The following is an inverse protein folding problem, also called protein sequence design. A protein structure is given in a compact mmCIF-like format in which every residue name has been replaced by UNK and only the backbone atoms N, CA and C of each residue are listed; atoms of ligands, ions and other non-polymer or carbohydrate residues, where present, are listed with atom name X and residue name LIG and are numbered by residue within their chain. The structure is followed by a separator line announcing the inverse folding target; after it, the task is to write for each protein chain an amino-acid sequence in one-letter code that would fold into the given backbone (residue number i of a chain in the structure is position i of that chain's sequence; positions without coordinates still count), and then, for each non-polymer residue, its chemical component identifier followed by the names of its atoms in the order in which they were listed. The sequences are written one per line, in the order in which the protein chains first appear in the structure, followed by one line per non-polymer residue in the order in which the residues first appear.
data_IF_274082915332
#
_entry.id   IF_274082915332
#
_cell.length_a   1.000
_cell.length_b   1.000
_cell.length_c   1.000
_cell.angle_alpha   90.00
_cell.angle_beta   90.00
_cell.angle_gamma   90.00
#
_symmetry.space_group_name_H-M   'P 1'
#
loop_
_entity.id
_entity.type
_entity.pdbx_description
1 polymer ?
#
# COMPACT_ATOMS: atom_id res chain seq x y z
N UNK A 1 11.49 -83.34 35.14
CA UNK A 1 11.90 -81.92 35.05
C UNK A 1 10.96 -81.07 34.47
N UNK A 2 10.92 -79.70 34.68
CA UNK A 2 9.92 -78.77 34.86
C UNK A 2 10.76 -77.79 34.44
N UNK A 3 10.57 -77.61 32.86
CA UNK A 3 11.27 -76.67 32.11
C UNK A 3 10.55 -75.68 32.67
N UNK A 4 10.80 -74.31 33.43
CA UNK A 4 10.25 -73.33 33.50
C UNK A 4 10.77 -72.43 32.62
N UNK A 5 9.68 -71.76 31.35
CA UNK A 5 9.46 -71.05 30.69
C UNK A 5 9.61 -69.38 31.34
N UNK A 6 10.92 -68.58 31.67
CA UNK A 6 10.96 -67.49 31.94
C UNK A 6 9.76 -66.56 30.51
N UNK A 7 8.69 -65.76 31.45
CA UNK A 7 8.70 -65.13 30.74
C UNK A 7 9.25 -63.82 29.88
N UNK A 8 8.71 -64.19 28.46
CA UNK A 8 9.68 -62.90 27.68
C UNK A 8 9.22 -61.75 27.44
N UNK A 9 9.73 -60.68 28.36
CA UNK A 9 9.20 -59.29 28.45
C UNK A 9 8.81 -58.76 26.98
N UNK A 10 7.58 -58.23 26.26
CA UNK A 10 6.98 -57.87 25.90
C UNK A 10 7.57 -56.46 25.91
N UNK A 11 8.33 -55.97 24.83
CA UNK A 11 8.77 -54.55 24.65
C UNK A 11 7.87 -53.63 23.93
N UNK A 12 7.23 -54.29 23.09
CA UNK A 12 6.31 -53.71 22.11
C UNK A 12 5.32 -53.04 22.86
N UNK A 13 4.72 -52.51 23.85
CA UNK A 13 4.04 -51.69 24.17
C UNK A 13 4.39 -50.41 24.64
N UNK A 14 6.30 -50.85 24.93
CA UNK A 14 7.29 -49.02 25.67
C UNK A 14 7.27 -48.69 24.26
N UNK A 15 7.55 -49.61 22.87
CA UNK A 15 8.37 -48.98 22.11
C UNK A 15 7.14 -47.97 21.40
N UNK A 16 5.44 -48.86 21.16
CA UNK A 16 4.10 -48.21 20.43
C UNK A 16 4.32 -46.64 21.89
N UNK A 17 4.69 -47.03 22.70
CA UNK A 17 3.92 -45.66 23.15
C UNK A 17 5.11 -44.52 23.08
N UNK A 18 6.65 -45.17 22.75
CA UNK A 18 7.68 -44.28 22.35
C UNK A 18 7.87 -43.40 21.46
N UNK A 19 6.80 -44.09 20.54
CA UNK A 19 6.45 -43.86 18.99
C UNK A 19 5.30 -43.14 19.12
N UNK A 20 4.57 -43.09 19.78
CA UNK A 20 3.23 -42.51 19.99
C UNK A 20 3.65 -40.83 20.79
N UNK A 21 4.48 -41.08 21.57
CA UNK A 21 5.10 -39.83 22.41
C UNK A 21 5.78 -38.85 21.19
N UNK A 22 6.48 -39.65 20.70
CA UNK A 22 6.97 -38.68 19.51
C UNK A 22 6.33 -38.09 18.27
N UNK A 23 5.45 -39.27 18.22
CA UNK A 23 4.62 -38.19 17.48
C UNK A 23 3.39 -37.52 17.44
N UNK A 24 3.33 -37.37 18.98
CA UNK A 24 2.54 -36.20 19.26
C UNK A 24 3.27 -35.27 19.37
N UNK A 25 4.44 -35.44 20.04
CA UNK A 25 5.24 -34.40 19.85
C UNK A 25 5.72 -33.29 18.29
N UNK A 26 6.11 -34.44 17.45
CA UNK A 26 6.07 -33.86 16.43
C UNK A 26 5.17 -33.22 15.88
N UNK A 27 3.76 -33.80 15.95
CA UNK A 27 2.57 -32.90 15.29
C UNK A 27 2.41 -31.48 16.06
N UNK A 28 3.06 -31.35 17.25
CA UNK A 28 2.66 -29.68 18.27
C UNK A 28 3.54 -29.02 17.98
N UNK A 29 4.75 -29.73 17.74
CA UNK A 29 6.06 -28.65 17.05
C UNK A 29 5.54 -28.29 15.59
N UNK A 30 5.10 -29.16 14.61
CA UNK A 30 4.84 -28.47 13.23
C UNK A 30 3.64 -27.91 13.62
N UNK A 31 2.72 -28.23 14.36
CA UNK A 31 1.78 -26.97 14.29
C UNK A 31 1.88 -25.68 14.92
N UNK A 32 3.11 -25.71 15.68
CA UNK A 32 3.51 -24.21 16.49
C UNK A 32 4.50 -23.46 15.27
N UNK A 33 4.93 -24.46 15.06
CA UNK A 33 5.98 -23.79 13.74
C UNK A 33 4.85 -22.85 12.56
N UNK A 34 3.79 -23.80 11.98
CA UNK A 34 2.76 -23.32 11.46
C UNK A 34 2.06 -21.89 12.01
N UNK A 35 1.56 -22.24 13.32
CA UNK A 35 1.10 -20.87 13.88
C UNK A 35 2.09 -19.67 13.91
N UNK A 36 3.45 -19.72 13.98
CA UNK A 36 4.14 -18.54 14.05
C UNK A 36 4.49 -18.19 12.91
N UNK A 37 4.25 -18.93 11.75
CA UNK A 37 4.71 -18.47 10.47
C UNK A 37 3.15 -17.74 9.93
N UNK A 38 2.32 -18.07 10.40
CA UNK A 38 1.00 -17.59 10.02
C UNK A 38 0.59 -15.92 10.86
N UNK A 39 1.08 -16.18 11.90
CA UNK A 39 1.33 -14.61 12.67
C UNK A 39 2.67 -13.81 12.04
N UNK A 40 3.72 -14.00 11.53
CA UNK A 40 4.62 -13.71 11.11
C UNK A 40 3.97 -12.85 9.71
N UNK A 41 3.17 -13.76 8.88
CA UNK A 41 2.49 -13.38 7.86
C UNK A 41 1.51 -12.04 7.62
N UNK A 42 0.96 -11.96 8.60
CA UNK A 42 0.01 -11.29 9.22
C UNK A 42 0.75 -9.86 9.90
N UNK A 43 1.70 -9.90 10.10
CA UNK A 43 2.66 -8.78 10.92
C UNK A 43 3.20 -8.24 9.48
N UNK A 44 3.68 -9.05 8.62
CA UNK A 44 4.92 -8.22 7.11
C UNK A 44 3.50 -7.78 6.45
N UNK A 45 2.16 -8.13 6.70
CA UNK A 45 1.48 -7.57 5.49
C UNK A 45 0.90 -6.52 6.12
N UNK A 46 0.74 -6.08 7.52
CA UNK A 46 0.52 -5.23 8.28
C UNK A 46 1.63 -4.04 8.10
N UNK A 47 3.01 -4.45 8.49
CA UNK A 47 4.01 -3.39 8.01
C UNK A 47 3.72 -2.99 6.43
N UNK A 48 3.56 -3.63 5.62
CA UNK A 48 3.39 -3.15 4.16
C UNK A 48 2.62 -2.20 4.00
N UNK A 49 1.68 -2.07 4.63
CA UNK A 49 -0.21 -1.31 4.80
C UNK A 49 0.30 0.40 5.21
N UNK A 50 1.37 0.04 6.67
CA UNK A 50 1.41 1.21 7.10
C UNK A 50 2.83 1.66 6.37
N UNK A 51 3.86 1.69 5.41
CA UNK A 51 4.60 1.56 4.72
C UNK A 51 3.93 2.36 3.54
N UNK A 52 3.08 1.87 3.04
CA UNK A 52 2.35 1.81 1.94
C UNK A 52 1.54 3.50 1.79
N UNK A 53 0.85 3.50 3.05
CA UNK A 53 0.19 5.01 3.82
C UNK A 53 1.23 5.96 4.11
N UNK A 54 2.27 5.83 4.38
CA UNK A 54 3.60 6.72 4.58
C UNK A 54 3.89 6.95 3.76
N UNK A 55 4.46 6.38 2.18
CA UNK A 55 4.68 6.70 0.52
C UNK A 55 3.89 7.21 0.24
N UNK A 56 2.31 6.92 0.81
CA UNK A 56 1.21 7.94 0.07
C UNK A 56 1.06 8.87 0.57
N UNK A 57 1.26 9.22 1.73
CA UNK A 57 1.12 11.03 2.53
C UNK A 57 2.27 11.61 1.78
N UNK A 58 3.64 11.03 1.94
CA UNK A 58 4.77 11.70 1.32
C UNK A 58 4.84 11.93 -0.43
N UNK A 59 4.24 10.83 -0.79
CA UNK A 59 3.56 11.22 -2.42
C UNK A 59 2.67 12.84 -2.54
N UNK A 60 1.70 12.71 -1.89
CA UNK A 60 0.78 13.23 -1.81
C UNK A 60 0.63 14.75 -1.39
N UNK A 61 1.67 15.08 -0.08
CA UNK A 61 2.44 16.05 0.37
C UNK A 61 3.35 16.70 -0.45
N UNK A 62 4.06 15.79 -0.79
CA UNK A 62 5.36 16.23 -1.84
C UNK A 62 4.25 16.98 -3.00
N UNK A 63 4.21 16.48 -4.05
CA UNK A 63 3.27 16.47 -5.03
C UNK A 63 2.58 17.91 -5.02
N UNK A 64 1.55 18.18 -4.25
CA UNK A 64 0.86 19.80 -3.66
C UNK A 64 1.97 20.57 -3.17
N UNK A 65 3.11 20.28 -2.90
CA UNK A 65 4.16 21.24 -2.50
C UNK A 65 4.01 21.72 -3.99
N UNK A 66 4.79 21.01 -4.73
CA UNK A 66 5.59 20.77 -5.86
C UNK A 66 4.52 21.80 -7.27
N UNK A 67 3.04 20.97 -6.96
CA UNK A 67 2.37 21.48 -8.32
C UNK A 67 2.15 22.89 -7.93
N UNK A 68 1.59 23.39 -6.22
CA UNK A 68 1.89 24.82 -5.97
C UNK A 68 2.78 25.74 -6.48
N UNK A 69 4.12 25.23 -6.12
CA UNK A 69 5.26 26.15 -7.12
C UNK A 69 5.11 26.56 -7.87
N UNK A 70 4.58 25.39 -8.67
CA UNK A 70 4.91 25.55 -10.57
C UNK A 70 3.75 26.57 -10.68
N UNK A 71 2.57 26.39 -10.43
CA UNK A 71 1.42 27.28 -10.41
C UNK A 71 1.87 28.54 -9.97
N UNK A 72 2.50 28.75 -9.05
CA UNK A 72 3.40 30.05 -8.46
C UNK A 72 4.50 31.28 -9.31
N UNK A 73 4.94 29.87 -9.86
CA UNK A 73 6.60 30.46 -10.53
C UNK A 73 6.30 31.56 -11.93
N UNK A 74 6.83 32.51 -11.92
CA UNK A 74 7.25 32.86 -13.55
C UNK A 74 8.60 32.96 -13.84
N UNK A 75 9.54 32.25 -12.70
CA UNK A 75 10.59 32.20 -13.52
C UNK A 75 11.38 30.90 -13.82
N UNK A 76 12.20 30.80 -14.68
CA UNK A 76 12.96 29.16 -15.40
C UNK A 76 13.45 28.86 -14.16
N UNK A 77 14.05 29.52 -13.04
CA UNK A 77 14.87 28.77 -12.11
C UNK A 77 13.66 28.03 -11.14
N UNK A 78 12.75 28.50 -10.63
CA UNK A 78 11.87 28.40 -9.68
C UNK A 78 10.91 27.49 -10.52
N UNK A 79 10.66 26.84 -11.33
CA UNK A 79 10.29 26.00 -12.61
C UNK A 79 11.36 24.29 -12.37
N UNK A 80 12.60 24.72 -12.72
CA UNK A 80 13.08 23.83 -12.67
C UNK A 80 13.48 22.99 -11.07
N UNK A 81 13.38 23.66 -9.78
CA UNK A 81 12.87 23.46 -8.45
C UNK A 81 11.95 22.63 -8.30
N UNK A 82 10.73 23.35 -9.47
CA UNK A 82 9.47 22.33 -9.19
C UNK A 82 9.28 21.31 -9.47
N UNK A 83 10.07 21.20 -11.10
CA UNK A 83 10.35 19.96 -11.95
C UNK A 83 10.94 18.94 -10.82
N UNK A 84 12.30 19.00 -10.03
CA UNK A 84 13.04 18.01 -9.85
C UNK A 84 12.02 17.88 -8.33
N UNK A 85 10.93 18.48 -7.69
CA UNK A 85 10.51 18.16 -6.54
C UNK A 85 9.30 17.49 -6.94
N UNK A 86 9.08 17.47 -8.45
CA UNK A 86 7.41 16.71 -9.14
C UNK A 86 8.32 15.03 -8.87
N UNK A 87 9.69 14.97 -9.53
CA UNK A 87 10.11 13.90 -9.56
C UNK A 87 10.25 13.19 -8.57
N UNK A 88 10.31 14.03 -7.63
CA UNK A 88 10.99 12.96 -5.99
C UNK A 88 9.57 12.67 -5.74
N UNK A 89 8.56 13.49 -5.57
CA UNK A 89 7.45 13.09 -5.23
C UNK A 89 7.03 11.61 -5.92
N UNK A 90 6.78 11.54 -7.13
CA UNK A 90 7.06 10.21 -7.72
C UNK A 90 7.64 9.37 -7.27
N UNK A 91 8.52 9.13 -6.71
CA UNK A 91 9.31 8.18 -5.64
C UNK A 91 8.39 7.24 -4.98
N UNK A 92 7.33 8.21 -4.17
CA UNK A 92 6.48 7.40 -3.63
C UNK A 92 5.44 7.14 -4.22
N UNK A 93 4.97 7.16 -5.40
CA UNK A 93 3.85 7.09 -5.85
C UNK A 93 3.29 5.54 -6.20
N UNK A 94 4.13 4.54 -5.82
CA UNK A 94 3.63 3.42 -5.31
C UNK A 94 2.94 2.79 -4.13
N UNK A 95 2.90 3.77 -3.47
CA UNK A 95 2.32 4.05 -1.69
C UNK A 95 0.88 4.30 -2.04
N UNK A 96 0.54 4.89 -3.01
CA UNK A 96 -1.38 5.17 -3.43
C UNK A 96 -2.45 4.18 -3.79
N UNK A 97 -1.37 3.63 -4.84
CA UNK A 97 -2.11 2.27 -5.42
C UNK A 97 -2.42 0.81 -4.17
N UNK A 98 -0.88 0.90 -3.50
CA UNK A 98 -0.52 -0.47 -2.68
C UNK A 98 -1.51 0.36 -1.60
N UNK A 99 -1.53 0.85 -1.21
CA UNK A 99 -2.71 1.19 0.44
C UNK A 99 -4.18 1.33 -0.08
N UNK A 100 -4.11 1.89 -1.38
CA UNK A 100 -5.85 1.67 -1.59
C UNK A 100 -6.28 0.29 -2.06
N UNK A 101 -5.36 -0.48 -2.82
CA UNK A 101 -5.34 -1.97 -3.26
C UNK A 101 -5.70 -2.97 -1.92
N UNK A 102 -4.87 -2.49 -0.99
CA UNK A 102 -4.67 -3.03 0.48
C UNK A 102 -5.93 -3.32 1.00
N UNK A 103 -6.85 -1.81 0.74
CA UNK A 103 -8.30 -2.07 1.51
C UNK A 103 -9.23 -2.91 0.87
N UNK A 104 -8.90 -3.09 -0.40
CA UNK A 104 -9.76 -4.14 -1.50
C UNK A 104 -10.17 -5.32 -0.88
N UNK A 105 -9.46 -5.74 0.13
CA UNK A 105 -9.01 -7.31 0.69
C UNK A 105 -10.30 -7.22 2.15
N UNK A 106 -10.39 -6.33 2.51
CA UNK A 106 -11.31 -5.99 3.77
C UNK A 106 -12.71 -5.54 3.39
N UNK A 107 -13.38 -5.11 1.98
CA UNK A 107 -14.42 -4.94 1.28
C UNK A 107 -14.15 -6.06 0.54
N UNK A 108 -15.58 -6.61 0.29
CA UNK A 108 -16.37 -7.79 -0.71
C UNK A 108 -16.41 -6.88 -1.96
N UNK A 109 -15.54 -6.30 -2.65
CA UNK A 109 -15.77 -5.41 -3.74
C UNK A 109 -16.88 -4.99 -4.44
N UNK A 110 -17.73 -4.06 -3.74
CA UNK A 110 -18.64 -3.11 -4.62
C UNK A 110 -17.16 -2.14 -5.50
N UNK A 111 -16.69 -3.03 -6.88
CA UNK A 111 -16.14 -2.81 -7.95
C UNK A 111 -17.15 -1.27 -8.08
N UNK A 112 -16.49 0.11 -8.20
CA UNK A 112 -17.33 1.44 -8.49
C UNK A 112 -17.52 1.04 -10.13
N UNK A 113 -18.01 0.14 -10.47
CA UNK A 113 -18.23 0.33 -12.29
C UNK A 113 -17.89 1.62 -12.82
N UNK A 114 -16.83 1.68 -13.70
CA UNK A 114 -16.15 2.34 -14.40
C UNK A 114 -15.25 3.56 -13.42
N UNK A 115 -14.85 3.30 -12.45
CA UNK A 115 -13.86 3.68 -11.49
C UNK A 115 -12.60 3.71 -12.53
N UNK A 116 -11.77 4.87 -12.38
CA UNK A 116 -10.31 4.87 -13.48
C UNK A 116 -9.71 4.23 -12.27
N UNK A 117 -8.51 3.06 -12.79
CA UNK A 117 -7.54 2.77 -11.98
C UNK A 117 -6.78 3.74 -11.29
N UNK A 118 -5.94 3.72 -9.95
CA UNK A 118 -5.40 4.12 -9.03
C UNK A 118 -4.07 5.05 -9.97
N UNK A 119 -3.07 3.31 -10.60
CA UNK A 119 -1.62 3.43 -11.43
C UNK A 119 -2.48 4.45 -12.54
N UNK A 120 -3.94 4.03 -13.16
CA UNK A 120 -3.62 4.44 -14.46
C UNK A 120 -3.67 6.34 -13.92
N UNK A 121 -4.47 6.42 -12.61
CA UNK A 121 -4.63 8.06 -12.80
C UNK A 121 -2.93 8.38 -12.51
N UNK A 122 -2.44 8.14 -11.50
CA UNK A 122 -0.72 8.31 -11.41
C UNK A 122 -0.03 8.37 -12.35
N UNK A 123 -0.07 7.76 -13.36
CA UNK A 123 0.67 7.37 -14.71
C UNK A 123 0.28 8.83 -15.33
N UNK A 124 -1.24 9.24 -15.75
CA UNK A 124 -1.43 10.23 -16.68
C UNK A 124 -1.18 11.73 -15.70
N UNK A 125 -0.75 11.48 -14.44
CA UNK A 125 -0.47 12.66 -13.83
C UNK A 125 1.23 13.03 -14.03
N UNK A 126 1.84 11.73 -14.04
CA UNK A 126 3.31 12.30 -14.75
C UNK A 126 3.38 12.22 -15.80
N UNK A 127 2.79 11.77 -16.77
CA UNK A 127 3.07 12.21 -18.10
C UNK A 127 2.18 13.66 -18.09
N UNK A 128 1.51 14.17 -17.85
CA UNK A 128 1.06 15.49 -17.78
C UNK A 128 1.99 16.34 -17.07
N UNK A 129 2.06 15.80 -15.86
CA UNK A 129 3.14 17.26 -15.46
C UNK A 129 4.33 16.96 -16.19
N UNK A 130 5.41 16.00 -16.65
CA UNK A 130 6.74 15.79 -17.11
C UNK A 130 6.59 16.68 -18.46
N UNK A 131 5.06 16.26 -19.10
CA UNK A 131 4.81 17.00 -19.96
C UNK A 131 4.80 18.87 -20.04
N UNK A 132 4.14 19.25 -19.27
CA UNK A 132 3.96 20.79 -18.60
C UNK A 132 5.49 20.98 -18.37
N UNK A 133 6.24 20.55 -17.31
CA UNK A 133 7.61 20.86 -16.91
C UNK A 133 8.87 20.79 -17.87
N UNK A 134 8.24 19.80 -19.02
CA UNK A 134 9.51 20.23 -20.56
C UNK A 134 9.16 21.31 -21.51
N UNK A 135 7.78 22.45 -21.10
CA UNK A 135 7.49 23.51 -21.65
C UNK A 135 8.19 24.51 -21.68
N UNK A 136 9.25 25.24 -22.21
CA UNK A 136 10.20 26.37 -22.60
C UNK A 136 9.35 27.42 -21.93
N UNK A 137 8.23 27.72 -22.25
CA UNK A 137 7.20 28.71 -22.67
C UNK A 137 6.65 29.12 -20.57
N UNK A 138 6.06 30.62 -20.61
CA UNK A 138 5.46 30.58 -19.71
C UNK A 138 3.69 29.56 -20.07
N UNK A 139 3.23 29.00 -18.58
CA UNK A 139 2.34 28.45 -18.85
C UNK A 139 1.11 28.69 -19.62
N UNK A 140 0.19 27.83 -20.47
CA UNK A 140 -0.65 28.28 -21.15
C UNK A 140 -1.87 27.60 -20.17
N UNK A 141 -2.64 28.84 -20.83
CA UNK A 141 -4.10 28.57 -19.43
C UNK A 141 -4.69 27.01 -19.74
N UNK A 142 -4.17 26.14 -20.74
CA UNK A 142 -4.65 24.87 -20.49
C UNK A 142 -3.57 23.90 -19.45
N UNK A 143 -2.35 24.34 -19.32
CA UNK A 143 -1.79 23.96 -18.52
C UNK A 143 -1.73 24.13 -17.08
N UNK A 144 -2.07 25.46 -16.33
CA UNK A 144 -2.63 26.29 -15.90
C UNK A 144 -4.36 25.63 -15.37
N UNK A 145 -4.89 25.61 -16.17
CA UNK A 145 -6.24 24.64 -15.73
C UNK A 145 -5.79 22.90 -15.44
N UNK A 146 -4.73 22.47 -16.19
CA UNK A 146 -4.88 21.32 -15.72
C UNK A 146 -4.04 21.21 -14.14
N UNK A 147 -2.93 21.96 -13.95
CA UNK A 147 -2.32 21.94 -12.87
C UNK A 147 -3.02 22.45 -11.46
N UNK A 148 -4.03 23.36 -11.58
CA UNK A 148 -4.96 23.46 -10.60
C UNK A 148 -6.30 22.31 -10.46
N UNK A 149 -6.53 21.15 -11.40
CA UNK A 149 -6.93 19.61 -11.27
C UNK A 149 -6.47 18.90 -10.47
N UNK A 150 -5.43 18.95 -10.41
CA UNK A 150 -4.50 18.36 -10.29
C UNK A 150 -4.43 19.05 -8.60
N UNK A 151 -4.28 20.07 -8.39
CA UNK A 151 -3.94 20.25 -7.06
C UNK A 151 -4.76 20.39 -6.09
N UNK A 152 -5.92 20.16 -6.69
CA UNK A 152 -7.68 20.20 -6.22
C UNK A 152 -7.41 18.81 -5.50
N UNK A 153 -7.26 17.69 -6.28
CA UNK A 153 -7.66 16.43 -6.08
C UNK A 153 -6.19 16.10 -5.15
N UNK A 154 -5.21 16.62 -5.26
CA UNK A 154 -4.53 16.14 -4.31
C UNK A 154 -4.90 17.21 -2.80
N UNK A 155 -5.46 18.21 -3.06
CA UNK A 155 -5.85 18.67 -1.82
C UNK A 155 -7.08 18.29 -1.05
N UNK A 156 -7.77 17.38 -1.44
CA UNK A 156 -8.58 16.61 -1.05
C UNK A 156 -8.05 15.31 -0.35
N UNK A 157 -7.14 14.86 -1.48
CA UNK A 157 -6.38 13.17 -1.02
C UNK A 157 -5.49 14.00 0.52
N UNK A 158 -4.97 15.13 0.70
CA UNK A 158 -4.22 15.37 1.82
C UNK A 158 -4.81 15.28 3.21
N UNK A 159 -6.17 15.08 3.51
CA UNK A 159 -6.42 15.62 4.32
C UNK A 159 -7.33 13.86 4.72
N UNK A 160 -7.43 13.12 4.33
CA UNK A 160 -7.91 12.06 4.30
C UNK A 160 -6.53 11.08 4.52
N UNK A 161 -5.87 11.11 3.85
CA UNK A 161 -4.24 9.94 4.23
C UNK A 161 -3.84 10.80 5.73
N UNK A 162 -3.46 11.76 5.76
CA UNK A 162 -3.42 12.43 7.50
C UNK A 162 -4.00 12.03 8.40
N UNK A 163 -5.08 11.42 7.81
CA UNK A 163 -6.30 10.45 9.30
C UNK A 163 -5.80 9.10 9.72
N UNK A 164 -4.78 8.70 8.81
CA UNK A 164 -3.63 7.94 9.34
C UNK A 164 -2.53 7.88 9.79
N UNK A 165 -3.25 7.79 11.61
CA UNK A 165 -2.31 8.38 12.29
C UNK A 165 -0.55 6.98 13.39
N UNK A 166 -0.81 5.83 12.65
CA UNK A 166 0.30 5.25 13.13
C UNK A 166 1.91 6.18 12.42
N UNK A 167 2.62 6.38 13.48
CA UNK A 167 3.82 6.81 13.18
C UNK A 167 5.02 5.64 13.34
N UNK A 168 4.98 4.69 13.82
CA UNK A 168 5.64 3.52 13.68
C UNK A 168 4.91 2.26 13.41
N UNK A 169 6.18 1.37 13.03
CA UNK A 169 5.89 -0.29 12.50
C UNK A 169 6.50 -1.25 14.14
N UNK A 170 5.60 -0.99 15.07
CA UNK A 170 5.35 -2.02 15.89
C UNK A 170 4.66 -3.35 15.50
N UNK A 171 5.04 -4.18 16.16
CA UNK A 171 4.25 -5.33 15.82
C UNK A 171 3.05 -5.16 16.69
N UNK A 172 2.46 -4.53 17.38
CA UNK A 172 1.14 -4.28 17.63
C UNK A 172 0.66 -3.36 16.94
N UNK A 173 0.87 -2.27 16.15
CA UNK A 173 0.40 -1.78 14.91
C UNK A 173 0.26 -2.33 13.24
N UNK A 174 1.02 -3.63 13.14
CA UNK A 174 1.10 -4.10 12.17
C UNK A 174 -0.53 -4.93 12.14
N UNK A 175 -0.09 -5.67 12.98
CA UNK A 175 -1.34 -6.57 13.44
C UNK A 175 -2.48 -5.67 13.47
N UNK A 176 -2.86 -4.58 14.28
CA UNK A 176 -4.15 -4.00 14.12
C UNK A 176 -4.27 -3.49 12.61
N UNK A 177 -3.66 -3.40 11.93
CA UNK A 177 -3.73 -2.90 10.63
C UNK A 177 -4.28 -4.08 9.28
N UNK A 178 -3.20 -5.04 9.86
CA UNK A 178 -3.83 -6.16 9.23
C UNK A 178 -4.79 -6.90 9.06
N UNK A 179 -5.97 -6.31 10.51
CA UNK A 179 -7.07 -7.03 10.66
C UNK A 179 -7.69 -5.49 10.25
N UNK A 180 -7.70 -4.91 9.28
CA UNK A 180 -8.17 -3.59 9.16
C UNK A 180 -8.77 -2.43 10.15
N UNK A 181 -10.24 -1.80 9.69
CA UNK A 181 -10.39 -0.87 10.74
C UNK A 181 -10.43 0.51 9.95
N UNK A 182 -10.34 1.68 10.48
CA UNK A 182 -10.88 2.71 10.28
C UNK A 182 -9.90 3.72 8.99
N UNK A 183 -8.28 2.64 9.00
CA UNK A 183 -7.91 2.94 7.88
C UNK A 183 -8.58 2.62 6.19
N UNK A 184 -9.14 1.00 6.27
CA UNK A 184 -10.03 0.69 5.17
C UNK A 184 -10.83 2.00 4.62
N UNK A 185 -11.63 3.03 5.40
CA UNK A 185 -12.25 3.69 4.79
C UNK A 185 -11.72 4.97 3.96
N UNK A 186 -10.61 4.97 4.68
CA UNK A 186 -9.67 6.20 4.34
C UNK A 186 -9.19 5.72 3.00
N UNK A 187 -8.59 4.44 2.90
CA UNK A 187 -8.11 4.27 1.26
C UNK A 187 -9.56 3.94 0.40
N UNK A 188 -10.73 3.63 0.60
CA UNK A 188 -12.18 4.22 0.11
C UNK A 188 -12.12 5.60 -0.63
N UNK A 189 -12.04 5.99 0.55
CA UNK A 189 -12.39 7.54 0.37
C UNK A 189 -11.51 8.23 -0.75
N UNK A 190 -10.41 7.87 -0.37
CA UNK A 190 -8.85 8.16 -1.47
C UNK A 190 -9.73 7.65 -2.87
N UNK A 191 -9.88 6.61 -3.03
CA UNK A 191 -10.24 5.92 -4.13
C UNK A 191 -11.57 6.64 -4.87
N UNK A 192 -12.21 7.01 -4.00
CA UNK A 192 -13.41 7.98 -4.46
C UNK A 192 -13.34 9.25 -4.86
N UNK A 193 -12.01 9.73 -4.06
CA UNK A 193 -11.40 11.30 -4.88
C UNK A 193 -11.08 11.17 -6.48
N UNK A 194 -10.21 9.92 -6.45
CA UNK A 194 -9.65 9.45 -7.73
C UNK A 194 -10.39 9.30 -9.31
N UNK A 195 -11.50 8.55 -8.56
CA UNK A 195 -12.25 7.70 -9.57
C UNK A 195 -13.10 9.09 -10.69
N UNK A 196 -13.18 10.43 -10.31
CA UNK A 196 -14.00 11.20 -10.58
C UNK A 196 -13.06 11.41 -12.24
N UNK A 197 -13.90 11.25 -13.25
CA UNK A 197 -13.29 11.72 -14.36
C UNK A 197 -13.14 13.12 -14.47
N UNK A 198 -11.73 13.10 -15.23
CA UNK A 198 -10.98 14.22 -15.98
C UNK A 198 -11.82 14.50 -17.32
N UNK A 199 -12.04 15.53 -17.41
CA UNK A 199 -12.85 16.57 -18.41
C UNK A 199 -11.74 16.96 -19.23
N UNK A 200 -10.51 16.74 -18.93
CA UNK A 200 -9.31 18.37 -18.95
C UNK A 200 -8.00 16.70 -19.17
N UNK A 201 -8.09 15.53 -20.30
CA UNK A 201 -7.08 15.51 -20.72
C UNK A 201 -6.13 16.07 -21.87
N UNK A 202 -4.62 16.40 -21.84
CA UNK A 202 -3.91 16.57 -22.80
C UNK A 202 -3.61 16.25 -23.98
N UNK A 203 -4.08 16.42 -25.04
CA UNK A 203 -4.38 15.58 -25.80
C UNK A 203 -2.48 15.60 -26.37
N UNK A 204 -2.31 14.33 -26.57
CA UNK A 204 -0.93 14.35 -27.22
C UNK A 204 -0.07 13.05 -26.41
N UNK A 205 -0.77 12.31 -25.65
CA UNK A 205 -0.23 10.99 -25.17
C UNK A 205 -0.62 10.04 -25.49
N UNK A 206 0.03 9.26 -25.89
CA UNK A 206 -1.14 7.55 -26.42
C UNK A 206 -1.57 6.70 -25.36
N UNK A 207 -3.18 6.81 -25.67
CA UNK A 207 -3.67 5.50 -24.73
C UNK A 207 -3.40 4.18 -24.71
#
# INVERSE_FOLDING_TARGET
MKDRSTPKRSYFSAIVLILLVMSSIGNVALFTIKLQNSQQQVVNSGERIIHAAWDSKHHVELLLEAVTKLLESDDVGERIAAKQAIGFAFNYAEGLPDFTNAADQFHASKEIEGSRDVRQFISQVELSLRAIANHGGKLTDRERAYLLLVQDTYTKLAPLISQFDITETTRHNALRTANGGPWVEIAAQMRAVIAVPESVIIEGLPS
#
